data_IF_609110140878
#
_entry.id   IF_609110140878
#
_cell.length_a   1.000
_cell.length_b   1.000
_cell.length_c   1.000
_cell.angle_alpha   90.00
_cell.angle_beta   90.00
_cell.angle_gamma   90.00
#
_symmetry.space_group_name_H-M   'P 1'
#
loop_
_entity.id
_entity.type
_entity.pdbx_description
1 polymer ?
#
# COMPACT_ATOMS: atom_id res chain seq x y z
N UNK A 1 14.01 9.68 0.57
CA UNK A 1 12.89 10.28 0.71
C UNK A 1 12.28 8.83 0.55
N UNK A 2 11.05 8.37 0.19
CA UNK A 2 10.16 7.23 -0.29
C UNK A 2 8.71 7.95 -0.33
N UNK A 3 8.50 7.28 -1.94
CA UNK A 3 7.49 8.30 -2.34
C UNK A 3 6.43 6.92 -2.72
N UNK A 4 5.23 7.31 -2.24
CA UNK A 4 3.89 6.23 -2.54
C UNK A 4 3.12 7.07 -3.29
N UNK A 5 2.39 6.03 -4.79
CA UNK A 5 1.89 6.02 -6.09
C UNK A 5 1.07 5.46 -5.82
N UNK A 6 -0.39 6.75 -5.85
CA UNK A 6 -1.82 5.68 -6.50
C UNK A 6 -2.31 6.28 -5.80
N UNK A 7 -3.71 5.49 -5.32
CA UNK A 7 -5.31 6.43 -4.79
C UNK A 7 -4.93 6.95 -3.69
N UNK A 8 -6.01 7.78 -4.12
CA UNK A 8 -6.29 8.86 -2.37
C UNK A 8 -8.07 8.94 -2.13
N UNK A 9 -8.53 8.89 -1.57
CA UNK A 9 -10.06 8.72 -1.65
C UNK A 9 -10.99 9.20 -0.24
N UNK A 10 -12.28 8.98 -0.26
CA UNK A 10 -12.86 9.06 0.97
C UNK A 10 -13.75 8.07 1.10
N UNK A 11 -13.30 7.53 2.09
CA UNK A 11 -14.61 5.90 2.19
C UNK A 11 -15.68 6.44 2.99
N UNK A 12 -16.73 6.09 2.74
CA UNK A 12 -17.82 6.35 3.45
C UNK A 12 -17.89 4.89 4.65
N UNK A 13 -17.92 5.30 6.07
CA UNK A 13 -18.00 4.20 6.82
C UNK A 13 -19.03 3.60 7.44
N UNK A 14 -20.08 2.99 7.59
CA UNK A 14 -21.55 2.76 8.01
C UNK A 14 -20.83 3.13 9.95
N UNK A 15 -21.72 3.96 10.35
CA UNK A 15 -22.03 4.35 11.33
C UNK A 15 -23.31 3.95 12.18
N UNK A 16 -23.55 3.93 13.50
CA UNK A 16 -25.43 4.16 13.96
C UNK A 16 -25.24 5.63 14.91
N UNK A 17 -25.86 6.47 13.97
CA UNK A 17 -26.42 7.63 14.12
C UNK A 17 -27.38 8.03 15.72
N UNK A 18 -27.41 8.78 16.50
CA UNK A 18 -27.87 8.65 17.63
C UNK A 18 -29.35 8.53 17.56
N UNK A 19 -30.53 8.06 16.82
CA UNK A 19 -31.35 8.33 16.44
C UNK A 19 -31.48 6.71 16.48
N UNK A 20 -30.86 6.07 15.91
CA UNK A 20 -30.60 4.75 15.59
C UNK A 20 -30.48 4.08 13.89
N UNK A 21 -30.59 4.93 13.03
CA UNK A 21 -30.57 5.19 11.90
C UNK A 21 -29.14 4.98 11.28
N UNK A 22 -29.10 4.61 9.76
CA UNK A 22 -27.95 4.15 9.13
C UNK A 22 -27.31 5.47 8.91
N UNK A 23 -25.97 5.49 8.82
CA UNK A 23 -25.03 6.59 8.17
C UNK A 23 -24.10 6.44 8.15
N UNK A 24 -23.11 7.63 7.20
CA UNK A 24 -21.96 6.80 7.07
C UNK A 24 -20.69 7.88 7.45
N UNK A 25 -19.33 7.77 7.97
CA UNK A 25 -18.86 9.04 8.20
C UNK A 25 -18.06 8.39 7.21
N UNK A 26 -17.39 9.96 6.78
CA UNK A 26 -16.24 10.30 5.64
C UNK A 26 -14.63 9.72 6.57
N UNK A 27 -14.31 9.12 6.09
CA UNK A 27 -12.98 9.00 6.56
C UNK A 27 -11.76 8.49 5.10
N UNK A 28 -10.74 9.54 5.41
CA UNK A 28 -9.84 9.83 4.53
C UNK A 28 -9.54 7.92 3.90
N UNK A 29 -8.60 7.71 3.15
CA UNK A 29 -8.23 6.67 2.29
C UNK A 29 -7.78 6.48 1.31
N UNK A 30 -7.52 5.54 0.56
CA UNK A 30 -6.80 4.86 -0.56
C UNK A 30 -5.18 4.56 -0.01
N UNK A 31 -5.30 3.23 -0.69
CA UNK A 31 -4.20 2.36 0.22
C UNK A 31 -3.14 2.99 0.02
N UNK A 32 -2.74 3.82 -1.16
CA UNK A 32 -1.20 3.82 -1.56
C UNK A 32 -1.10 5.45 -0.64
N UNK A 33 -1.91 6.00 -0.26
CA UNK A 33 -2.28 7.22 0.33
C UNK A 33 -2.12 6.98 2.07
N UNK A 34 -2.89 5.83 2.24
CA UNK A 34 -2.52 5.47 3.73
C UNK A 34 -1.01 4.50 3.75
N UNK A 35 -0.58 3.93 3.03
CA UNK A 35 0.99 4.00 3.02
C UNK A 35 2.25 4.86 3.04
N UNK A 36 1.43 6.15 2.65
CA UNK A 36 2.12 7.04 2.63
C UNK A 36 2.36 7.62 3.96
N UNK A 37 0.97 7.79 4.99
CA UNK A 37 0.76 8.76 6.12
C UNK A 37 1.68 7.69 6.99
N UNK A 38 1.47 5.91 6.85
CA UNK A 38 2.22 5.13 7.83
C UNK A 38 3.61 5.45 7.62
N UNK A 39 4.10 5.49 6.45
CA UNK A 39 5.74 5.81 6.31
C UNK A 39 5.99 7.30 7.22
N UNK A 40 5.26 8.30 6.91
CA UNK A 40 5.68 9.88 7.30
C UNK A 40 5.41 9.45 9.17
N UNK A 41 4.44 8.87 9.22
CA UNK A 41 3.93 9.09 10.81
C UNK A 41 5.31 8.26 11.90
N UNK A 42 5.81 7.07 10.86
CA UNK A 42 6.46 6.34 11.73
C UNK A 42 8.48 7.62 11.42
N UNK A 43 8.71 8.38 10.82
CA UNK A 43 9.47 9.60 10.80
C UNK A 43 10.14 9.22 10.11
N UNK A 44 9.39 8.33 8.94
CA UNK A 44 10.44 8.48 7.28
C UNK A 44 10.00 9.56 6.41
N UNK A 45 11.19 10.56 5.85
CA UNK A 45 10.53 11.39 5.29
C UNK A 45 9.98 10.83 4.03
N UNK A 46 8.31 11.53 3.50
CA UNK A 46 7.79 10.39 2.97
C UNK A 46 6.93 11.77 2.04
N UNK A 47 6.64 11.29 0.34
CA UNK A 47 5.87 12.35 -0.24
C UNK A 47 4.57 11.19 -1.03
N UNK A 48 3.67 11.63 -1.13
CA UNK A 48 2.38 11.65 -2.33
C UNK A 48 2.16 11.76 -3.71
N UNK A 49 2.35 10.88 -4.41
CA UNK A 49 2.52 10.79 -6.20
C UNK A 49 1.12 10.36 -6.55
N UNK A 50 0.10 11.29 -6.81
CA UNK A 50 -1.24 11.27 -7.30
C UNK A 50 -2.29 12.02 -7.49
N UNK A 51 -3.41 11.98 -7.82
CA UNK A 51 -4.18 13.11 -8.27
C UNK A 51 -5.14 13.29 -6.51
N UNK A 52 -5.37 14.91 -6.71
CA UNK A 52 -6.09 14.82 -5.16
C UNK A 52 -6.90 16.70 -5.92
N UNK A 53 -8.11 16.45 -5.85
CA UNK A 53 -9.21 17.13 -5.87
C UNK A 53 -8.76 18.85 -5.61
N UNK A 54 -9.91 19.58 -5.30
CA UNK A 54 -9.31 20.71 -5.40
C UNK A 54 -10.81 21.13 -4.52
N UNK A 55 -12.21 19.97 -4.45
CA UNK A 55 -12.81 19.50 -3.87
C UNK A 55 -13.09 19.57 -2.15
N UNK A 56 -13.86 19.85 -1.67
CA UNK A 56 -14.45 19.22 -0.13
C UNK A 56 -13.45 18.58 0.59
N UNK A 57 -13.95 17.60 -0.52
CA UNK A 57 -13.18 16.16 -0.13
C UNK A 57 -11.68 15.76 -0.01
N UNK A 58 -11.12 17.03 -1.37
CA UNK A 58 -9.45 16.78 -1.31
C UNK A 58 -9.05 17.51 -0.85
N UNK A 59 -9.53 18.61 -0.31
CA UNK A 59 -8.73 19.37 1.25
C UNK A 59 -8.84 18.11 2.50
N UNK A 60 -9.90 17.87 2.23
CA UNK A 60 -10.09 16.61 3.58
C UNK A 60 -8.95 16.03 3.50
N UNK A 61 -8.40 15.42 2.74
CA UNK A 61 -7.26 14.50 2.48
C UNK A 61 -5.59 15.15 2.55
N UNK A 62 -5.76 16.43 1.66
CA UNK A 62 -4.59 17.37 2.12
C UNK A 62 -4.51 17.67 3.63
N UNK A 63 -5.44 18.28 4.37
CA UNK A 63 -5.51 18.61 5.83
C UNK A 63 -4.89 16.64 6.20
N UNK A 64 -5.46 15.98 6.33
CA UNK A 64 -4.81 14.44 7.08
C UNK A 64 -3.48 14.03 6.51
N UNK A 65 -2.96 14.23 5.11
CA UNK A 65 -2.03 14.08 4.53
C UNK A 65 -0.20 14.62 5.27
N UNK A 66 -1.09 16.24 5.14
CA UNK A 66 -0.23 17.44 5.79
C UNK A 66 -0.06 16.72 7.34
N UNK A 67 -1.50 16.81 7.85
CA UNK A 67 -1.11 16.79 9.29
C UNK A 67 -0.25 15.43 9.80
N UNK A 68 -0.30 14.06 8.88
CA UNK A 68 0.45 13.46 9.24
C UNK A 68 1.94 13.38 8.76
N UNK A 69 2.86 14.56 7.90
CA UNK A 69 3.58 15.07 7.59
C UNK A 69 3.95 14.22 6.41
N UNK A 70 3.11 13.93 5.80
CA UNK A 70 3.16 13.97 3.90
C UNK A 70 3.70 14.78 3.29
N UNK A 71 4.59 14.56 2.03
CA UNK A 71 4.53 15.89 1.08
C UNK A 71 3.93 15.50 0.01
N UNK A 72 3.13 16.44 -0.23
CA UNK A 72 1.98 16.55 -1.29
C UNK A 72 2.85 17.44 -2.56
N UNK A 73 4.33 17.63 -2.63
CA UNK A 73 4.72 18.42 -3.72
C UNK A 73 4.90 17.52 -5.41
N UNK A 74 4.27 16.42 -5.14
CA UNK A 74 4.36 16.02 -6.73
C UNK A 74 2.79 15.28 -6.76
N UNK A 75 2.06 15.54 -5.21
CA UNK A 75 0.61 15.48 -5.76
C UNK A 75 0.02 16.51 -7.07
N UNK A 76 -0.66 15.91 -8.17
CA UNK A 76 -1.61 17.01 -9.07
C UNK A 76 -3.00 17.52 -8.35
N UNK A 77 -2.85 18.79 -8.31
CA UNK A 77 -4.14 19.65 -8.20
C UNK A 77 -5.19 19.53 -9.24
N UNK A 78 -6.32 19.15 -9.31
CA UNK A 78 -7.49 18.65 -10.17
C UNK A 78 -8.53 19.56 -9.73
N UNK A 79 -9.65 19.55 -10.39
CA UNK A 79 -10.93 20.22 -10.48
C UNK A 79 -11.63 19.05 -10.59
N UNK A 80 -11.24 17.88 -11.37
CA UNK A 80 -11.93 16.75 -11.06
C UNK A 80 -12.58 16.41 -9.81
N UNK A 81 -13.62 15.70 -9.48
CA UNK A 81 -13.91 15.24 -8.37
C UNK A 81 -13.34 14.17 -7.64
N UNK A 82 -13.23 14.37 -6.31
CA UNK A 82 -12.51 13.40 -5.57
C UNK A 82 -13.27 11.83 -5.52
N UNK A 83 -12.36 10.99 -5.82
CA UNK A 83 -13.09 9.35 -5.52
C UNK A 83 -13.69 9.02 -4.17
N UNK A 84 -14.78 8.54 -3.93
CA UNK A 84 -15.48 7.69 -3.16
C UNK A 84 -15.61 7.02 -3.11
N UNK A 85 -15.58 6.17 -1.85
CA UNK A 85 -15.73 4.71 -1.58
C UNK A 85 -17.18 4.08 -0.72
N UNK A 86 -18.43 3.70 -0.84
CA UNK A 86 -19.26 3.71 -0.14
C UNK A 86 -19.05 2.06 0.80
N UNK A 87 -18.88 1.95 1.47
CA UNK A 87 -18.48 0.36 2.64
C UNK A 87 -20.22 0.19 3.35
N UNK A 88 -20.34 -1.11 2.58
CA UNK A 88 -21.59 -1.89 3.61
C UNK A 88 -20.74 -3.05 4.03
N UNK A 89 -21.31 -3.43 5.16
CA UNK A 89 -21.11 -4.71 5.87
C UNK A 89 -22.51 -5.80 5.57
N UNK A 90 -21.84 -6.91 4.70
CA UNK A 90 -22.98 -7.81 4.37
C UNK A 90 -22.50 -9.28 4.42
N UNK A 91 -23.24 -10.00 5.55
CA UNK A 91 -22.86 -11.15 6.09
C UNK A 91 -21.55 -11.17 6.74
N UNK A 92 -21.34 -10.08 7.23
CA UNK A 92 -19.86 -10.04 8.36
C UNK A 92 -18.85 -9.50 6.80
N UNK A 93 -18.82 -9.53 6.04
CA UNK A 93 -17.73 -9.09 4.91
C UNK A 93 -18.15 -7.84 4.55
N UNK A 94 -16.92 -7.06 3.70
CA UNK A 94 -16.98 -5.60 3.13
C UNK A 94 -16.91 -5.59 2.11
N UNK A 95 -18.27 -4.67 1.76
CA UNK A 95 -18.48 -4.69 0.28
C UNK A 95 -18.48 -3.54 0.49
N UNK A 96 -18.14 -2.95 -1.15
CA UNK A 96 -17.44 -1.72 -1.33
C UNK A 96 -18.33 -1.09 -2.96
N UNK A 97 -18.52 0.00 -3.00
CA UNK A 97 -18.96 0.54 -4.44
C UNK A 97 -18.24 2.09 -4.18
N UNK A 98 -17.95 2.10 -5.70
CA UNK A 98 -16.70 3.00 -5.69
C UNK A 98 -17.62 4.07 -6.73
N UNK A 99 -17.24 5.40 -6.32
CA UNK A 99 -17.54 6.29 -7.59
C UNK A 99 -16.42 6.97 -7.91
N UNK A 100 -15.65 6.74 -9.01
CA UNK A 100 -14.76 7.00 -9.61
C UNK A 100 -14.01 6.99 -10.79
N UNK A 101 -15.78 7.24 -11.85
CA UNK A 101 -15.28 7.76 -13.03
C UNK A 101 -15.04 9.38 -12.94
N UNK A 102 -13.86 9.43 -13.70
CA UNK A 102 -13.33 11.01 -14.12
C UNK A 102 -12.68 11.81 -12.56
N UNK A 103 -12.35 11.13 -11.68
CA UNK A 103 -11.81 11.60 -10.75
C UNK A 103 -10.47 12.57 -10.61
N UNK A 104 -9.99 12.74 -9.81
CA UNK A 104 -8.50 13.40 -9.91
C UNK A 104 -7.71 12.13 -9.48
N UNK A 105 -8.15 11.28 -9.01
CA UNK A 105 -7.20 9.88 -8.73
C UNK A 105 -7.10 9.60 -10.34
N UNK A 106 -8.27 9.21 -11.08
CA UNK A 106 -8.25 8.57 -12.22
C UNK A 106 -7.77 9.69 -13.34
N UNK A 107 -7.41 10.96 -13.35
CA UNK A 107 -7.28 12.08 -14.19
C UNK A 107 -5.47 12.27 -14.26
N UNK A 108 -5.07 11.73 -13.12
CA UNK A 108 -3.71 11.63 -13.25
C UNK A 108 -2.59 11.37 -13.97
N UNK A 109 -1.68 11.90 -14.20
CA UNK A 109 -1.04 11.95 -15.36
C UNK A 109 0.67 11.89 -14.71
N UNK A 110 1.61 11.12 -15.45
CA UNK A 110 3.15 11.50 -14.96
C UNK A 110 3.59 12.40 -16.68
N UNK A 111 4.53 13.36 -15.43
CA UNK A 111 4.99 13.92 -16.54
C UNK A 111 6.91 13.31 -16.20
N UNK A 112 7.47 12.83 -17.63
CA UNK A 112 9.33 11.92 -17.47
C UNK A 112 9.57 13.51 -17.04
N UNK A 113 10.91 13.25 -16.17
CA UNK A 113 11.73 13.92 -15.27
C UNK A 113 11.13 14.94 -14.27
N UNK A 114 10.19 15.10 -14.08
CA UNK A 114 9.31 15.89 -12.82
C UNK A 114 9.89 14.81 -11.28
N UNK A 115 9.96 14.20 -11.40
CA UNK A 115 10.63 13.58 -10.38
C UNK A 115 11.82 13.47 -9.54
N UNK A 116 12.90 13.83 -9.27
CA UNK A 116 14.54 13.63 -8.94
C UNK A 116 14.36 12.13 -8.12
N UNK A 117 14.40 11.02 -8.84
CA UNK A 117 14.17 9.64 -8.72
C UNK A 117 16.04 9.00 -7.98
N UNK A 118 16.70 10.43 -7.82
CA UNK A 118 18.25 9.85 -7.46
C UNK A 118 18.09 10.89 -6.30
N UNK A 119 17.40 11.21 -5.47
CA UNK A 119 16.98 11.19 -3.80
C UNK A 119 15.90 10.48 -3.43
N UNK A 120 15.22 9.45 -4.04
CA UNK A 120 14.03 8.25 -3.86
C UNK A 120 14.79 7.91 -3.70
N UNK A 121 14.56 6.65 -2.63
CA UNK A 121 15.10 5.38 -1.85
C UNK A 121 14.38 4.43 -2.50
N UNK A 122 13.13 4.77 -2.54
CA UNK A 122 12.53 4.22 -2.72
C UNK A 122 10.72 4.69 -3.37
N UNK A 123 10.05 3.87 -4.32
CA UNK A 123 8.78 4.12 -4.98
C UNK A 123 8.01 3.30 -4.29
N UNK A 124 6.56 3.07 -3.91
CA UNK A 124 5.39 2.43 -3.92
C UNK A 124 4.75 2.16 -4.42
N UNK A 125 4.04 1.43 -5.05
CA UNK A 125 2.68 1.48 -6.44
C UNK A 125 1.67 0.15 -6.00
N UNK A 126 0.51 0.31 -6.15
CA UNK A 126 -0.60 -0.48 -5.96
C UNK A 126 -1.90 0.01 -6.03
N UNK A 127 -2.87 -0.48 -6.22
CA UNK A 127 -4.35 -0.58 -5.53
C UNK A 127 -5.54 -0.54 -6.72
N UNK A 128 -6.28 0.70 -6.49
CA UNK A 128 -7.55 1.05 -7.54
C UNK A 128 -6.50 1.49 -8.85
N UNK A 129 -5.43 2.59 -8.72
CA UNK A 129 -4.83 2.89 -9.79
C UNK A 129 -4.40 2.18 -10.50
N UNK A 130 -4.15 0.87 -10.62
CA UNK A 130 -3.39 0.20 -11.29
C UNK A 130 -4.39 -0.81 -12.22
N UNK A 131 -5.73 -0.62 -12.01
CA UNK A 131 -7.14 -0.96 -12.23
C UNK A 131 -7.57 -0.20 -13.72
N UNK A 132 -6.84 1.14 -13.40
CA UNK A 132 -7.45 1.96 -14.79
C UNK A 132 -6.05 1.95 -15.16
N UNK A 133 -6.81 1.66 -17.15
CA UNK A 133 -6.14 1.18 -18.08
C UNK A 133 -4.77 2.81 -18.21
N UNK A 134 -5.43 4.00 -18.17
CA UNK A 134 -4.42 5.05 -17.71
C UNK A 134 -3.75 5.36 -16.69
N UNK A 135 -4.46 5.19 -15.58
CA UNK A 135 -3.50 4.66 -14.13
C UNK A 135 -2.19 3.95 -14.25
N UNK A 136 -2.44 2.47 -14.92
CA UNK A 136 -1.43 1.94 -14.84
C UNK A 136 -0.79 2.83 -16.06
N UNK A 137 -0.76 2.86 -16.82
CA UNK A 137 0.23 3.32 -18.17
C UNK A 137 0.90 4.12 -17.55
N UNK A 138 0.46 5.43 -16.83
CA UNK A 138 1.35 6.66 -16.14
C UNK A 138 1.94 6.00 -14.88
N UNK A 139 1.40 5.10 -13.60
CA UNK A 139 2.47 4.25 -13.10
C UNK A 139 3.74 3.49 -14.23
N UNK A 140 3.27 2.72 -15.01
CA UNK A 140 4.31 1.96 -15.54
C UNK A 140 5.36 3.04 -15.96
N UNK A 141 5.34 4.21 -16.81
CA UNK A 141 6.11 5.34 -17.12
C UNK A 141 6.67 5.53 -15.97
N UNK A 142 5.95 6.33 -14.76
CA UNK A 142 7.06 6.47 -14.25
C UNK A 142 7.95 5.77 -13.28
N UNK A 143 7.41 4.53 -12.89
CA UNK A 143 8.41 3.09 -12.54
C UNK A 143 9.81 2.92 -13.49
N UNK A 144 9.30 3.03 -14.95
CA UNK A 144 10.41 2.51 -15.88
C UNK A 144 11.57 4.05 -15.45
N UNK A 145 11.11 5.43 -14.87
CA UNK A 145 12.30 5.91 -14.99
C UNK A 145 12.83 5.95 -13.36
N UNK A 146 12.18 5.50 -12.31
CA UNK A 146 12.55 5.58 -10.99
C UNK A 146 13.60 4.28 -11.18
N UNK A 147 13.32 3.29 -11.33
CA UNK A 147 13.51 1.88 -11.28
C UNK A 147 15.35 1.88 -11.40
N UNK A 148 15.69 3.32 -12.13
CA UNK A 148 17.23 3.44 -12.16
C UNK A 148 17.98 3.89 -11.00
N UNK A 149 17.53 4.58 -9.99
CA UNK A 149 17.93 4.78 -8.55
C UNK A 149 17.44 4.20 -7.53
N UNK A 150 15.56 4.59 -8.09
CA UNK A 150 15.12 3.52 -6.32
C UNK A 150 14.48 1.86 -6.71
N UNK A 151 14.26 1.98 -5.27
CA UNK A 151 13.66 0.69 -5.21
C UNK A 151 12.26 0.64 -5.30
N UNK A 152 11.84 -0.10 -6.11
CA UNK A 152 9.77 -0.62 -6.78
C UNK A 152 9.27 -1.27 -5.90
N UNK A 153 8.61 -1.06 -5.30
CA UNK A 153 7.86 -1.71 -3.62
C UNK A 153 6.28 -1.83 -4.40
N UNK A 154 5.64 -2.87 -4.16
CA UNK A 154 4.66 -3.16 -5.17
C UNK A 154 3.89 -4.03 -4.22
N UNK A 155 2.19 -3.69 -3.79
CA UNK A 155 1.14 -4.05 -3.58
C UNK A 155 -0.11 -3.96 -3.97
N UNK A 156 -0.32 -5.11 -4.69
CA UNK A 156 -1.36 -5.22 -5.60
C UNK A 156 -3.00 -4.64 -5.13
N UNK A 157 -3.27 -4.93 -3.85
CA UNK A 157 -4.08 -4.95 -3.24
C UNK A 157 -5.49 -4.74 -4.17
N UNK A 158 -5.73 -6.08 -4.61
CA UNK A 158 -6.83 -6.68 -5.45
C UNK A 158 -8.06 -5.73 -5.22
N UNK A 159 -8.86 -4.89 -6.13
CA UNK A 159 -10.45 -4.67 -6.42
C UNK A 159 -11.13 -5.40 -7.34
N UNK A 160 -11.24 -6.77 -7.25
CA UNK A 160 -12.25 -7.84 -8.13
C UNK A 160 -13.25 -7.14 -8.69
N UNK A 161 -14.44 -6.44 -7.68
CA UNK A 161 -15.50 -5.51 -8.20
C UNK A 161 -15.31 -4.20 -9.12
N UNK A 162 -14.04 -3.65 -9.48
CA UNK A 162 -13.47 -2.55 -10.21
C UNK A 162 -12.78 -3.54 -11.51
N UNK A 163 -12.61 -4.46 -11.46
CA UNK A 163 -11.98 -5.16 -12.47
C UNK A 163 -13.14 -5.75 -13.87
N UNK A 164 -13.04 -4.90 -14.99
CA UNK A 164 -14.01 -5.38 -15.84
C UNK A 164 -13.14 -6.59 -17.05
N UNK A 165 -12.20 -6.64 -17.26
CA UNK A 165 -11.86 -7.71 -17.82
C UNK A 165 -10.77 -8.69 -17.20
N UNK A 166 -10.83 -9.48 -16.17
CA UNK A 166 -9.87 -10.06 -15.70
C UNK A 166 -8.55 -10.41 -16.19
N UNK A 167 -8.32 -11.21 -17.26
CA UNK A 167 -7.49 -11.58 -17.97
C UNK A 167 -6.32 -10.02 -18.26
N UNK A 168 -7.27 -9.13 -19.00
CA UNK A 168 -6.15 -7.99 -19.20
C UNK A 168 -5.42 -7.90 -17.52
N UNK A 169 -6.11 -7.34 -16.24
CA UNK A 169 -5.51 -7.23 -15.42
C UNK A 169 -4.54 -7.80 -14.48
N UNK A 170 -4.66 -9.53 -14.86
CA UNK A 170 -4.16 -10.30 -14.35
C UNK A 170 -2.41 -9.88 -15.50
N UNK A 171 -2.53 -9.99 -16.35
CA UNK A 171 -1.14 -9.30 -16.95
C UNK A 171 -0.41 -8.64 -16.72
N UNK A 172 -1.49 -7.35 -16.95
CA UNK A 172 -1.06 -6.38 -15.84
C UNK A 172 -0.24 -6.36 -14.63
N UNK A 173 -0.81 -6.82 -13.86
CA UNK A 173 0.01 -7.48 -12.57
C UNK A 173 1.08 -8.16 -12.69
N UNK A 174 1.06 -8.97 -13.64
CA UNK A 174 2.10 -9.82 -14.13
C UNK A 174 3.47 -8.61 -13.95
N UNK A 175 3.07 -7.81 -15.42
CA UNK A 175 3.93 -6.91 -15.62
C UNK A 175 4.77 -5.64 -14.80
N UNK A 176 3.79 -5.48 -13.39
CA UNK A 176 4.01 -4.54 -12.49
C UNK A 176 4.71 -5.65 -11.19
N UNK A 177 4.89 -6.85 -11.06
CA UNK A 177 5.65 -7.66 -10.24
C UNK A 177 7.05 -8.19 -10.89
N UNK A 178 6.90 -8.45 -11.78
CA UNK A 178 8.32 -8.53 -12.94
C UNK A 178 9.14 -7.28 -12.91
N UNK A 179 8.74 -5.72 -12.37
CA UNK A 179 9.16 -4.71 -12.27
C UNK A 179 9.76 -4.17 -10.85
N UNK A 180 8.80 -5.29 -9.94
CA UNK A 180 9.09 -4.19 -8.66
C UNK A 180 10.36 -5.25 -8.00
N UNK A 181 10.84 -4.73 -6.64
CA UNK A 181 12.23 -5.41 -5.83
C UNK A 181 11.38 -5.75 -4.90
N UNK A 182 10.93 -5.91 -4.22
CA UNK A 182 9.74 -5.66 -2.89
C UNK A 182 8.16 -5.98 -3.35
N UNK A 183 7.37 -7.32 -3.23
CA UNK A 183 6.62 -7.42 -3.07
C UNK A 183 5.33 -7.94 -2.27
N UNK A 184 4.85 -7.24 -1.20
CA UNK A 184 3.67 -7.87 -1.05
C UNK A 184 2.06 -7.87 -0.99
N UNK A 185 1.62 -8.56 -0.80
CA UNK A 185 0.37 -9.01 -0.87
C UNK A 185 -0.59 -10.14 0.03
N UNK A 186 -1.45 -9.57 0.40
CA UNK A 186 -2.61 -10.59 1.13
C UNK A 186 -2.44 -11.64 0.61
N UNK A 187 -2.77 -13.16 1.09
CA UNK A 187 -3.23 -14.25 0.90
C UNK A 187 -4.65 -14.43 0.03
N UNK A 188 -5.38 -13.49 0.49
CA UNK A 188 -6.77 -13.16 -0.70
C UNK A 188 -6.29 -12.91 -2.44
N UNK A 189 -5.51 -12.07 -2.13
CA UNK A 189 -5.11 -11.12 -3.39
C UNK A 189 -4.51 -12.50 -4.06
N UNK A 190 -3.30 -13.13 -3.27
CA UNK A 190 -2.95 -14.34 -3.87
C UNK A 190 -3.66 -15.29 -4.76
N UNK A 191 -4.60 -15.42 -3.95
CA UNK A 191 -5.89 -16.42 -4.02
C UNK A 191 -6.51 -16.16 -5.75
N UNK A 192 -6.83 -14.72 -5.62
CA UNK A 192 -7.27 -13.95 -6.91
C UNK A 192 -6.17 -14.02 -7.79
N UNK A 193 -4.97 -13.53 -8.40
CA UNK A 193 -4.29 -13.12 -8.86
C UNK A 193 -3.89 -14.48 -9.29
N UNK A 194 -3.67 -15.56 -8.91
CA UNK A 194 -2.94 -17.11 -8.89
C UNK A 194 -3.61 -17.69 -9.37
N UNK A 195 -5.17 -18.12 -8.55
CA UNK A 195 -5.75 -19.37 -8.41
C UNK A 195 -5.39 -20.08 -7.28
N UNK A 196 -4.17 -19.52 -6.25
CA UNK A 196 -3.77 -20.38 -5.23
C UNK A 196 -2.63 -21.11 -5.77
N UNK A 197 -2.39 -22.33 -4.98
CA UNK A 197 -1.13 -22.82 -4.88
C UNK A 197 -0.08 -22.59 -4.03
N UNK A 198 1.07 -22.89 -4.19
CA UNK A 198 2.50 -22.40 -3.31
C UNK A 198 3.08 -21.45 -3.36
N UNK A 199 3.04 -20.93 -2.11
CA UNK A 199 3.74 -19.42 -1.98
C UNK A 199 5.27 -19.57 -2.31
N UNK A 200 5.57 -20.68 -2.32
CA UNK A 200 7.23 -20.32 -2.14
C UNK A 200 7.91 -20.54 -3.84
N UNK A 201 6.98 -21.64 -4.83
CA UNK A 201 6.50 -21.69 -6.08
C UNK A 201 6.73 -20.74 -6.46
N UNK A 202 5.89 -19.54 -6.33
CA UNK A 202 5.56 -18.28 -6.87
C UNK A 202 6.56 -17.53 -6.38
N UNK A 203 6.93 -17.37 -5.28
CA UNK A 203 8.73 -16.34 -4.79
C UNK A 203 9.74 -17.12 -5.85
N UNK A 204 10.16 -18.35 -5.80
CA UNK A 204 11.55 -18.93 -7.01
C UNK A 204 10.97 -18.28 -8.28
N UNK A 205 9.46 -18.44 -8.95
CA UNK A 205 9.27 -17.43 -10.28
C UNK A 205 9.63 -16.29 -9.95
N UNK A 206 9.18 -15.34 -9.00
CA UNK A 206 9.14 -13.91 -9.42
C UNK A 206 11.27 -13.32 -8.83
N UNK A 207 11.45 -14.70 -7.96
CA UNK A 207 12.94 -14.33 -7.97
C UNK A 207 13.73 -14.23 -9.58
N UNK A 208 13.54 -14.69 -10.42
CA UNK A 208 14.23 -14.56 -11.61
C UNK A 208 14.32 -13.56 -12.16
N UNK A 209 13.01 -12.95 -12.21
CA UNK A 209 13.25 -11.31 -12.14
C UNK A 209 13.62 -10.60 -11.14
N UNK A 210 12.69 -9.20 -10.92
CA UNK A 210 13.74 -8.11 -10.41
C UNK A 210 13.47 -8.41 -8.81
N UNK A 211 12.98 -9.46 -8.16
CA UNK A 211 12.31 -9.65 -6.98
C UNK A 211 13.26 -9.58 -5.84
N UNK A 212 13.32 -9.31 -4.94
CA UNK A 212 14.66 -9.63 -3.95
C UNK A 212 13.53 -9.84 -2.63
N UNK A 213 12.56 -9.59 -2.24
CA UNK A 213 11.40 -10.14 -0.85
C UNK A 213 9.91 -9.87 -1.57
N UNK A 214 9.55 -11.26 -1.19
CA UNK A 214 8.32 -11.62 -1.56
C UNK A 214 7.59 -11.97 -0.58
N UNK A 215 6.40 -11.24 -0.05
CA UNK A 215 5.81 -10.99 1.01
C UNK A 215 4.38 -11.25 1.68
N UNK A 216 3.25 -12.47 1.90
CA UNK A 216 2.08 -12.68 2.11
C UNK A 216 1.87 -12.64 3.31
N UNK A 217 0.66 -11.69 3.78
CA UNK A 217 0.12 -11.44 5.24
C UNK A 217 -1.15 -12.16 5.09
N UNK A 218 -1.45 -12.99 5.75
CA UNK A 218 -2.43 -13.70 6.02
C UNK A 218 -3.62 -13.63 7.56
N UNK A 219 -3.71 -12.35 7.55
CA UNK A 219 -4.44 -11.53 8.97
C UNK A 219 -3.95 -11.70 10.40
N UNK A 220 -4.75 -12.67 10.83
CA UNK A 220 -4.21 -13.19 12.63
C UNK A 220 -3.39 -14.37 12.37
N UNK A 221 -2.72 -14.96 11.41
CA UNK A 221 -2.31 -15.63 11.05
C UNK A 221 -0.78 -15.57 10.90
N UNK A 222 -0.80 -14.19 11.15
CA UNK A 222 1.05 -13.57 10.64
C UNK A 222 1.26 -13.37 8.80
N UNK A 223 2.74 -13.63 9.15
CA UNK A 223 3.06 -13.05 7.27
C UNK A 223 4.18 -14.02 7.62
N UNK A 224 4.03 -14.28 5.92
CA UNK A 224 5.33 -15.13 5.21
C UNK A 224 5.77 -14.23 4.35
N UNK A 225 7.38 -14.23 4.34
CA UNK A 225 8.55 -13.90 3.48
C UNK A 225 9.47 -15.15 3.05
N UNK A 226 9.55 -14.74 1.78
CA UNK A 226 10.46 -15.26 1.02
C UNK A 226 11.77 -14.25 0.50
N UNK A 227 13.20 -14.80 0.63
CA UNK A 227 14.24 -13.98 0.18
C UNK A 227 15.17 -15.20 -0.86
N UNK A 228 15.78 -14.55 -1.41
CA UNK A 228 16.82 -15.33 -2.47
C UNK A 228 17.65 -15.93 -1.43
N UNK A 229 18.08 -15.78 -0.82
CA UNK A 229 19.44 -16.28 -0.02
C UNK A 229 19.11 -16.14 1.32
N UNK A 230 18.07 -15.22 2.09
CA UNK A 230 17.93 -15.73 3.03
C UNK A 230 16.20 -16.89 3.57
N UNK A 231 16.27 -17.58 2.27
CA UNK A 231 15.23 -18.47 2.30
C UNK A 231 13.56 -18.01 3.16
N UNK A 232 12.81 -18.81 3.49
CA UNK A 232 11.22 -18.48 3.59
C UNK A 232 11.21 -18.18 5.45
N UNK A 233 11.04 -16.63 5.54
CA UNK A 233 11.00 -16.40 7.12
C UNK A 233 9.02 -16.17 7.32
N UNK A 234 8.80 -17.09 8.79
CA UNK A 234 7.76 -16.92 8.91
C UNK A 234 7.46 -15.89 10.41
N UNK A 235 6.06 -15.07 10.53
CA UNK A 235 6.25 -14.16 11.89
C UNK A 235 4.53 -14.37 12.48
N UNK A 236 4.30 -14.23 13.81
CA UNK A 236 3.10 -14.42 14.04
C UNK A 236 2.26 -13.29 14.08
N UNK A 237 0.85 -13.04 13.89
CA UNK A 237 0.49 -11.66 14.05
C UNK A 237 0.55 -11.61 15.57
N UNK A 238 0.72 -10.10 16.44
CA UNK A 238 0.02 -10.48 18.08
C UNK A 238 -1.39 -10.49 18.18
N UNK A 239 -1.53 -10.97 19.33
CA UNK A 239 -3.16 -11.28 19.46
C UNK A 239 -3.79 -10.12 19.90
N UNK A 240 -4.72 -9.35 19.38
CA UNK A 240 -5.29 -8.09 19.84
C UNK A 240 -6.84 -8.23 19.66
N UNK A 241 -7.58 -7.38 20.37
CA UNK A 241 -8.75 -7.38 20.11
C UNK A 241 -9.36 -6.06 18.73
N UNK A 242 -9.57 -6.90 17.77
CA UNK A 242 -10.24 -5.61 16.29
C UNK A 242 -11.48 -5.25 16.61
N UNK A 243 -10.77 -3.99 16.09
CA UNK A 243 -12.00 -2.99 15.83
C UNK A 243 -12.46 -2.76 14.87
N UNK A 244 -11.31 -2.17 13.73
CA UNK A 244 -11.52 -2.57 12.65
C UNK A 244 -10.66 -2.76 12.10
N UNK A 245 -10.62 -3.52 10.47
CA UNK A 245 -9.27 -4.41 9.58
C UNK A 245 -8.98 -3.18 8.38
N UNK A 246 -9.37 -1.83 8.46
CA UNK A 246 -8.93 -1.07 7.22
C UNK A 246 -7.99 -0.69 7.31
N UNK A 247 -6.98 -0.85 6.59
CA UNK A 247 -5.83 0.09 6.36
C UNK A 247 -4.62 -0.87 7.01
N UNK A 248 -5.10 -1.88 7.39
CA UNK A 248 -4.36 -3.16 8.12
C UNK A 248 -2.65 -3.19 7.11
N UNK A 249 -3.36 -3.66 6.00
CA UNK A 249 -2.02 -4.24 4.88
C UNK A 249 -1.32 -2.99 4.84
N UNK A 250 -1.84 -1.81 4.37
CA UNK A 250 -1.09 -0.72 4.50
C UNK A 250 -0.15 -0.37 5.10
N UNK A 251 -1.02 -0.32 6.49
CA UNK A 251 0.21 -0.09 8.12
C UNK A 251 1.63 -1.23 7.65
N UNK A 252 0.96 -2.04 7.44
CA UNK A 252 1.69 -3.20 7.46
C UNK A 252 2.55 -3.04 5.95
N UNK A 253 2.69 -2.37 5.26
CA UNK A 253 3.32 -2.29 4.17
C UNK A 253 4.24 -0.82 4.46
N UNK A 254 3.95 0.25 5.11
CA UNK A 254 4.25 0.96 5.58
C UNK A 254 5.52 0.57 6.20
N UNK A 255 5.15 -0.04 7.39
CA UNK A 255 6.28 -0.59 8.20
C UNK A 255 7.21 -1.32 7.49
N UNK A 256 6.68 -2.18 6.63
CA UNK A 256 7.92 -3.23 6.41
C UNK A 256 8.86 -2.34 5.72
N UNK A 257 8.23 -1.44 4.93
CA UNK A 257 9.26 -0.15 4.01
C UNK A 257 10.12 0.74 4.95
N UNK A 258 9.70 0.79 6.35
CA UNK A 258 10.29 1.62 7.09
C UNK A 258 11.26 0.83 8.05
N UNK A 259 11.17 -0.53 8.08
CA UNK A 259 12.20 -1.26 8.44
C UNK A 259 12.96 -1.26 7.24
N UNK A 260 13.10 -2.17 6.01
CA UNK A 260 14.02 -2.06 5.41
C UNK A 260 14.85 -0.55 5.27
N UNK A 261 14.09 0.59 5.55
CA UNK A 261 15.01 1.28 5.25
C UNK A 261 15.87 1.96 6.62
N UNK A 262 15.30 1.56 7.79
CA UNK A 262 16.36 1.67 8.99
C UNK A 262 17.17 1.07 9.06
N UNK A 263 16.86 -0.62 8.88
CA UNK A 263 17.96 -1.52 7.82
C UNK A 263 18.65 -1.32 7.22
N UNK A 264 18.95 -0.14 6.56
CA UNK A 264 19.87 0.04 5.03
C UNK A 264 19.74 -0.42 3.90
N UNK A 265 18.46 -1.62 4.05
CA UNK A 265 18.06 -2.34 2.96
C UNK A 265 17.57 -2.15 2.13
N UNK A 266 16.81 -1.03 2.18
CA UNK A 266 15.72 -0.23 1.07
C UNK A 266 16.57 -0.19 -0.01
N UNK A 267 17.00 -0.98 -1.00
CA UNK A 267 18.28 -0.46 -2.36
C UNK A 267 17.82 -2.47 -2.60
N UNK A 268 18.53 -2.18 -4.05
CA UNK A 268 18.46 -3.25 -4.47
C UNK A 268 19.68 -4.54 -4.24
N UNK A 269 20.53 -3.77 -4.65
CA UNK A 269 21.97 -4.22 -4.12
C UNK A 269 22.07 -4.44 -2.71
N UNK A 270 21.39 -3.95 -1.30
CA UNK A 270 21.92 -4.44 -0.04
C UNK A 270 20.32 -4.89 0.42
N UNK A 271 19.28 -4.88 -0.48
CA UNK A 271 18.27 -6.10 -0.20
C UNK A 271 18.76 -7.20 -0.34
N UNK A 272 19.40 -7.90 -1.24
CA UNK A 272 19.83 -8.81 -1.70
C UNK A 272 21.11 -9.50 -0.83
N UNK A 273 21.09 -8.63 0.57
CA UNK A 273 22.27 -9.27 1.18
C UNK A 273 21.85 -9.18 2.29
N UNK A 274 20.40 -8.88 2.99
CA UNK A 274 19.83 -8.97 4.15
C UNK A 274 19.80 -10.15 4.27
N UNK A 275 19.93 -10.36 5.46
CA UNK A 275 19.68 -11.75 6.74
C UNK A 275 18.21 -12.40 6.94
N UNK A 276 18.08 -13.26 7.53
CA UNK A 276 16.95 -14.18 8.50
C UNK A 276 16.08 -13.21 9.38
N UNK A 277 17.05 -12.64 10.25
CA UNK A 277 17.56 -12.11 11.44
C UNK A 277 16.64 -10.78 11.27
N UNK A 278 17.58 -10.18 10.21
CA UNK A 278 16.92 -8.97 10.03
C UNK A 278 15.36 -8.64 8.91
N UNK A 279 15.03 -9.82 8.27
CA UNK A 279 13.91 -9.47 7.79
C UNK A 279 12.71 -10.12 8.66
N UNK A 280 13.31 -11.05 9.46
CA UNK A 280 12.54 -11.38 10.40
C UNK A 280 11.72 -10.34 11.35
N UNK A 281 12.75 -9.70 12.06
CA UNK A 281 12.51 -8.41 12.75
C UNK A 281 11.81 -7.21 11.77
N UNK A 282 11.99 -6.78 10.75
CA UNK A 282 11.26 -6.09 9.65
C UNK A 282 9.80 -6.78 9.62
N UNK A 283 9.88 -8.00 9.32
CA UNK A 283 8.18 -8.54 9.05
C UNK A 283 7.34 -8.18 10.54
N UNK A 284 7.93 -8.79 11.87
CA UNK A 284 7.75 -8.62 13.13
C UNK A 284 7.22 -7.36 13.44
N UNK A 285 8.22 -6.38 12.86
CA UNK A 285 7.32 -5.23 13.70
C UNK A 285 6.66 -4.96 12.60
N UNK A 286 6.09 -4.90 10.90
CA UNK A 286 5.23 -4.25 10.28
C UNK A 286 4.00 -5.31 10.76
N UNK A 287 4.10 -6.67 11.68
CA UNK A 287 2.54 -7.19 12.08
C UNK A 287 2.30 -6.56 13.25
N UNK A 288 2.92 -6.32 14.27
CA UNK A 288 3.24 -5.05 15.05
C UNK A 288 2.00 -3.63 15.05
N UNK A 289 2.44 -2.59 13.88
CA UNK A 289 1.97 -1.74 13.09
C UNK A 289 0.85 -2.23 12.49
N UNK A 290 0.37 -3.33 11.68
CA UNK A 290 -0.69 -3.56 11.44
C UNK A 290 -1.83 -4.15 12.23
N UNK A 291 -1.11 -4.79 13.35
CA UNK A 291 -2.60 -5.13 14.90
C UNK A 291 -2.80 -3.89 15.40
N UNK A 292 -1.99 -2.69 15.57
CA UNK A 292 -1.90 -1.80 16.18
C UNK A 292 -3.19 -0.54 15.48
N UNK A 293 -2.69 -0.72 13.86
CA UNK A 293 -4.33 -0.30 13.27
C UNK A 293 -5.25 -0.82 13.57
N UNK A 294 -5.54 -2.18 13.31
CA UNK A 294 -6.70 -2.97 13.79
C UNK A 294 -7.84 -2.60 15.20
N UNK A 295 -6.83 -2.42 15.97
CA UNK A 295 -7.57 -1.93 17.65
C UNK A 295 -8.12 -0.19 17.22
N UNK A 296 -8.41 0.44 16.14
CA UNK A 296 -8.68 1.80 15.65
C UNK A 296 -9.74 1.80 14.73
N UNK A 297 -11.15 2.74 14.83
CA UNK A 297 -11.81 3.05 13.23
C UNK A 297 -11.05 3.63 12.33
N UNK A 298 -10.66 3.03 11.14
CA UNK A 298 -10.50 3.15 9.35
C UNK A 298 -8.92 2.91 9.78
N UNK A 299 -8.53 3.31 8.57
CA UNK A 299 -6.90 3.20 8.55
C UNK A 299 -6.41 4.40 9.12
N UNK A 300 -5.67 3.93 10.18
CA UNK A 300 -5.36 5.09 11.02
C UNK A 300 -3.86 4.00 11.95
N UNK A 301 -2.55 4.14 11.06
CA UNK A 301 -1.23 3.59 11.32
C UNK A 301 -1.07 4.24 12.51
N UNK A 302 0.07 3.69 13.31
CA UNK A 302 0.63 3.78 14.59
C UNK A 302 1.33 5.15 14.13
N UNK A 303 1.84 6.11 15.27
CA UNK A 303 2.78 7.20 15.17
C UNK A 303 4.16 6.55 16.23
N UNK A 304 5.59 7.09 15.56
CA UNK A 304 7.06 6.58 15.61
C UNK A 304 6.75 6.87 17.37
N UNK A 305 6.06 7.48 18.10
CA UNK A 305 6.38 7.51 20.04
C UNK A 305 4.58 6.29 20.32
N UNK A 306 4.01 5.81 19.21
CA UNK A 306 3.12 4.53 20.09
C UNK A 306 3.87 3.06 20.03
N UNK A 307 4.87 2.78 18.73
CA UNK A 307 5.40 1.93 18.77
C UNK A 307 7.28 1.79 18.56
N UNK A 308 7.62 0.90 19.19
CA UNK A 308 8.77 1.26 19.44
C UNK A 308 9.88 0.52 18.51
N UNK A 309 10.72 1.09 17.67
CA UNK A 309 11.63 0.38 16.73
C UNK A 309 12.78 0.01 17.81
N UNK A 310 12.91 -0.81 18.58
CA UNK A 310 14.44 -1.76 18.94
C UNK A 310 14.77 -2.55 18.05
N UNK A 311 16.13 -1.99 17.82
CA UNK A 311 17.12 -2.67 17.25
C UNK A 311 17.34 -4.17 18.25
N UNK A 312 16.92 -5.54 17.68
CA UNK A 312 17.71 -6.67 18.77
C UNK A 312 18.83 -7.26 18.13
#
# INVERSE_FOLDING_TARGET
MILSCGDALIDFVPVAAADGNEAARPMVGGSCLNVAVGLARLGVPTGFVGGISTDLFGRMIEEHARASGVDLGHAKRSDHQTTLAFVRMVGGESQYAFYDAETASRAWTYQRGSIPFEAVAAVHIGSTTLVNERGAAETAAMIADARRSATISFDPNCRPNLVKDKKAYLGQMSEFADSADVIRMSDVDFDYLYGGGSYADKAASLFAGSCGLFAITRGVKGAQAWHPKAGAIEVDAPAIKAVDTIGAGDSFQAALLFALHKLGRLDRTRLAHASADELRHALSFACRCAALTCTRVGADPPRSGEIGWEQS
#
